data_IF_781105144320
#
_entry.id   IF_781105144320
#
_cell.length_a   1.000
_cell.length_b   1.000
_cell.length_c   1.000
_cell.angle_alpha   90.00
_cell.angle_beta   90.00
_cell.angle_gamma   90.00
#
_symmetry.space_group_name_H-M   'P 1'
#
loop_
_entity.id
_entity.type
_entity.pdbx_description
1 polymer ?
#
# COMPACT_ATOMS: atom_id res chain seq x y z
N UNK A 1 7.75 -18.01 -0.28
CA UNK A 1 6.72 -17.90 0.84
C UNK A 1 4.95 -17.65 0.41
N UNK A 2 4.62 -17.40 1.30
CA UNK A 2 2.95 -16.89 1.23
C UNK A 2 2.89 -15.85 2.13
N UNK A 3 2.36 -14.70 1.43
CA UNK A 3 1.66 -13.37 2.19
C UNK A 3 0.15 -14.06 2.93
N UNK A 4 -0.12 -14.06 3.73
CA UNK A 4 -1.72 -14.19 4.62
C UNK A 4 -2.22 -13.41 4.87
N UNK A 5 -2.97 -13.10 5.26
CA UNK A 5 -3.91 -11.99 6.51
C UNK A 5 -3.19 -11.81 7.77
N UNK A 6 -2.42 -12.78 8.17
CA UNK A 6 -2.00 -12.32 9.77
C UNK A 6 -0.72 -11.43 9.34
N UNK A 7 -0.02 -11.92 8.23
CA UNK A 7 1.10 -10.52 8.44
C UNK A 7 1.17 -9.88 6.90
N UNK A 8 0.06 -9.38 6.61
CA UNK A 8 -0.26 -8.39 5.80
C UNK A 8 -1.47 -7.54 6.35
N UNK A 9 -0.61 -6.03 6.23
CA UNK A 9 -1.37 -4.93 6.93
C UNK A 9 -1.96 -4.06 5.82
N UNK A 10 -2.70 -3.33 6.27
CA UNK A 10 -3.41 -2.08 4.91
C UNK A 10 -3.67 -0.66 6.02
N UNK A 11 -3.53 0.52 4.72
CA UNK A 11 -3.85 1.36 5.31
C UNK A 11 -5.38 2.10 4.36
N UNK A 12 -6.23 2.75 4.21
CA UNK A 12 -6.63 3.51 3.26
C UNK A 12 -6.88 4.64 3.98
N UNK A 13 -6.41 5.70 3.04
CA UNK A 13 -6.52 7.09 3.55
C UNK A 13 -7.42 7.73 2.47
N UNK A 14 -8.79 8.65 2.22
CA UNK A 14 -9.56 9.03 1.21
C UNK A 14 -9.90 10.23 2.07
N UNK A 15 -10.36 11.28 0.93
CA UNK A 15 -11.00 12.29 0.89
C UNK A 15 -11.94 13.03 0.06
N UNK A 16 -13.56 12.66 0.93
CA UNK A 16 -14.59 12.84 -0.60
C UNK A 16 -14.80 12.13 -1.73
N UNK A 17 -14.19 10.52 -1.09
CA UNK A 17 -14.42 9.58 -1.89
C UNK A 17 -13.37 9.58 -3.06
N UNK A 18 -12.44 10.10 -2.54
CA UNK A 18 -10.78 9.84 -3.68
C UNK A 18 -9.73 9.63 -2.44
N UNK A 19 -9.10 8.25 -3.47
CA UNK A 19 -8.05 7.94 -2.73
C UNK A 19 -7.45 8.67 -2.67
N UNK A 20 -6.81 9.30 -1.39
CA UNK A 20 -5.09 9.97 -0.82
C UNK A 20 -4.30 9.00 -0.74
N UNK A 21 -4.40 7.73 -0.10
CA UNK A 21 -3.53 6.88 -0.20
C UNK A 21 -3.98 5.76 0.19
N UNK A 22 -3.42 4.52 -0.97
CA UNK A 22 -4.08 3.01 -0.58
C UNK A 22 -2.77 1.93 -0.27
N UNK A 23 -2.43 1.34 0.37
CA UNK A 23 -1.10 0.77 1.11
C UNK A 23 -1.80 -0.55 1.44
N UNK A 24 -1.14 -1.43 0.96
CA UNK A 24 -0.80 -2.96 1.40
C UNK A 24 0.65 -3.29 1.33
N UNK A 25 0.90 -3.88 2.82
CA UNK A 25 2.27 -4.10 3.00
C UNK A 25 2.46 -5.47 4.10
N UNK A 26 3.77 -6.21 4.21
CA UNK A 26 3.93 -7.09 4.91
C UNK A 26 4.99 -7.47 5.72
N UNK A 27 5.79 -7.89 6.52
CA UNK A 27 6.44 -7.86 7.36
C UNK A 27 6.46 -9.07 7.33
N UNK A 28 8.35 -9.26 7.24
CA UNK A 28 8.79 -10.89 6.88
C UNK A 28 9.81 -10.89 7.15
N UNK A 29 10.21 -11.86 8.26
CA UNK A 29 11.45 -11.75 8.80
C UNK A 29 12.49 -10.43 8.94
N UNK A 30 11.87 -9.76 9.14
CA UNK A 30 12.63 -8.49 9.63
C UNK A 30 12.90 -7.42 8.51
N UNK A 31 12.17 -7.70 6.58
CA UNK A 31 12.22 -6.76 5.71
C UNK A 31 10.32 -6.54 5.72
N UNK A 32 10.20 -5.59 4.89
CA UNK A 32 8.82 -5.07 4.56
C UNK A 32 9.12 -4.52 3.38
N UNK A 33 7.57 -5.50 2.67
CA UNK A 33 7.80 -5.29 1.69
C UNK A 33 6.01 -4.76 0.93
N UNK A 34 6.01 -3.82 0.33
CA UNK A 34 4.58 -3.40 -0.21
C UNK A 34 4.33 -3.19 -1.10
N UNK A 35 2.66 -2.51 -1.88
CA UNK A 35 2.27 -1.91 -3.20
C UNK A 35 1.48 -0.76 -2.24
N UNK A 36 1.79 0.35 -3.34
CA UNK A 36 0.46 1.62 -3.23
C UNK A 36 0.40 2.54 -3.92
N UNK A 37 -0.53 3.42 -3.92
CA UNK A 37 -1.24 4.28 -4.94
C UNK A 37 -1.76 5.45 -4.27
N UNK A 38 -2.45 6.02 -5.08
CA UNK A 38 -3.14 7.22 -4.49
C UNK A 38 -3.00 8.51 -5.49
N UNK A 39 -3.09 9.79 -5.37
CA UNK A 39 -2.86 10.80 -5.89
C UNK A 39 -1.77 11.34 -6.34
N UNK A 40 -0.73 10.80 -7.54
CA UNK A 40 -0.24 10.71 -8.48
C UNK A 40 0.63 8.89 -8.76
N UNK A 41 -0.09 8.58 -9.06
CA UNK A 41 0.05 6.80 -9.27
C UNK A 41 0.18 6.11 -8.44
N UNK A 42 0.90 5.08 -8.50
CA UNK A 42 1.71 3.86 -7.67
C UNK A 42 2.57 3.60 -7.84
N UNK A 43 3.42 2.36 -6.60
CA UNK A 43 4.50 1.25 -6.76
C UNK A 43 4.52 0.34 -5.86
N UNK A 44 5.50 -0.11 -5.98
CA UNK A 44 5.88 -1.13 -4.79
C UNK A 44 7.13 -0.43 -4.07
N UNK A 45 6.94 -0.68 -3.02
CA UNK A 45 8.59 -0.53 -2.18
C UNK A 45 8.44 -1.74 -1.04
N UNK A 46 10.19 -1.50 -0.57
CA UNK A 46 10.98 -2.72 0.01
C UNK A 46 11.52 -1.36 1.01
N UNK A 47 11.46 -2.48 2.56
CA UNK A 47 12.64 -2.04 3.49
C UNK A 47 13.43 -3.22 4.12
N UNK A 48 14.50 -3.28 4.00
CA UNK A 48 15.87 -3.75 4.71
C UNK A 48 15.91 -4.03 5.83
N UNK A 49 16.35 -4.88 6.56
CA UNK A 49 16.82 -5.61 7.72
C UNK A 49 17.12 -3.96 8.58
N UNK A 50 17.92 -3.34 7.83
CA UNK A 50 18.24 -2.01 8.89
C UNK A 50 17.13 -0.62 8.43
N UNK A 51 15.83 -1.08 8.10
CA UNK A 51 14.64 -0.33 7.61
C UNK A 51 15.03 1.12 6.64
N UNK A 52 16.61 0.72 5.77
CA UNK A 52 16.22 1.39 4.51
C UNK A 52 15.09 0.99 3.53
N UNK A 53 14.79 2.19 2.87
CA UNK A 53 13.18 2.14 1.66
C UNK A 53 14.09 2.47 0.37
N UNK A 54 13.26 1.59 -0.18
CA UNK A 54 13.52 1.60 -1.52
C UNK A 54 12.13 0.93 -2.68
N UNK A 55 11.90 1.96 -3.28
CA UNK A 55 10.64 1.91 -4.38
C UNK A 55 10.94 2.01 -5.73
N UNK A 56 10.03 1.06 -6.35
CA UNK A 56 10.19 0.92 -7.65
C UNK A 56 8.83 0.29 -8.16
N UNK A 57 9.06 0.23 -9.35
CA UNK A 57 7.77 -0.42 -10.30
C UNK A 57 8.73 -1.73 -10.79
N UNK A 58 9.37 -2.41 -10.40
CA UNK A 58 9.84 -3.41 -10.79
C UNK A 58 10.50 -4.44 -9.69
N UNK A 59 10.05 -5.12 -8.65
CA UNK A 59 9.92 -5.98 -7.70
C UNK A 59 11.64 -6.63 -7.94
N UNK A 60 12.32 -6.46 -9.43
CA UNK A 60 12.94 -7.24 -9.11
C UNK A 60 14.49 -6.28 -8.89
N UNK A 61 14.34 -5.27 -8.75
CA UNK A 61 15.62 -4.19 -8.15
C UNK A 61 15.67 -4.06 -7.01
N UNK A 62 15.07 -4.65 -5.88
CA UNK A 62 14.74 -5.31 -4.69
C UNK A 62 15.83 -5.98 -4.27
N UNK A 63 16.93 -5.39 -3.49
CA UNK A 63 17.98 -6.67 -2.54
C UNK A 63 16.94 -6.96 -1.50
N UNK A 64 16.03 -8.53 -2.08
CA UNK A 64 15.75 -8.69 -0.68
C UNK A 64 15.47 -10.29 -0.29
N UNK A 65 16.81 -10.39 0.23
CA UNK A 65 17.37 -11.80 0.51
C UNK A 65 16.69 -12.76 1.46
N UNK A 66 15.85 -12.22 2.52
CA UNK A 66 15.50 -13.13 3.53
C UNK A 66 13.94 -12.95 3.35
N UNK A 67 13.19 -12.72 1.85
CA UNK A 67 11.91 -12.95 1.05
C UNK A 67 12.08 -13.93 0.04
N UNK A 68 13.16 -14.32 -0.63
CA UNK A 68 13.36 -15.67 -0.85
C UNK A 68 13.94 -15.43 -2.40
N UNK A 69 13.54 -16.27 -3.34
CA UNK A 69 14.02 -16.21 -4.67
C UNK A 69 13.32 -15.30 -5.32
N UNK A 70 13.69 -15.00 -6.57
CA UNK A 70 12.75 -14.16 -8.07
C UNK A 70 11.47 -14.69 -7.80
N UNK A 71 11.03 -16.40 -7.37
CA UNK A 71 9.58 -16.90 -7.95
C UNK A 71 8.92 -16.31 -6.73
N UNK A 72 9.66 -16.46 -5.54
CA UNK A 72 9.22 -16.11 -4.58
C UNK A 72 8.11 -14.40 -3.80
N UNK A 73 9.24 -13.27 -4.77
CA UNK A 73 9.05 -11.67 -4.86
C UNK A 73 8.03 -12.20 -5.81
N UNK A 74 8.02 -12.46 -6.58
CA UNK A 74 7.11 -12.32 -7.85
C UNK A 74 5.78 -12.64 -7.43
N UNK A 75 5.51 -13.81 -6.46
CA UNK A 75 4.34 -14.20 -5.52
C UNK A 75 3.40 -13.26 -4.70
N UNK A 76 4.87 -12.47 -4.04
CA UNK A 76 4.55 -11.47 -2.76
C UNK A 76 3.72 -10.53 -3.83
N UNK A 77 4.83 -9.52 -4.39
CA UNK A 77 4.27 -8.77 -5.14
C UNK A 77 3.11 -8.90 -5.70
N UNK A 78 2.62 -9.44 -6.70
CA UNK A 78 1.87 -9.92 -7.37
C UNK A 78 0.51 -9.54 -6.63
N UNK A 79 0.54 -10.39 -5.52
CA UNK A 79 -0.47 -10.48 -4.07
C UNK A 79 -1.03 -9.02 -3.50
N UNK A 80 0.36 -8.43 -3.45
CA UNK A 80 0.08 -7.39 -2.74
C UNK A 80 -0.22 -6.07 -3.39
N UNK A 81 -0.03 -6.06 -4.82
CA UNK A 81 -0.63 -5.38 -5.66
C UNK A 81 -2.23 -5.56 -6.31
N UNK A 82 -2.60 -7.26 -5.90
CA UNK A 82 -4.21 -7.45 -5.89
C UNK A 82 -4.94 -7.20 -5.07
N UNK A 83 -4.23 -7.13 -3.46
CA UNK A 83 -4.65 -6.75 -2.47
C UNK A 83 -5.21 -5.14 -2.56
N UNK A 84 -4.04 -4.12 -3.15
CA UNK A 84 -3.96 -3.26 -2.86
C UNK A 84 -5.33 -2.86 -3.92
N UNK A 85 -5.32 -3.20 -5.13
CA UNK A 85 -6.28 -3.09 -6.53
C UNK A 85 -8.12 -3.23 -5.67
N UNK A 86 -8.00 -3.92 -4.93
CA UNK A 86 -9.23 -4.71 -4.89
C UNK A 86 -10.34 -3.21 -4.08
N UNK A 87 -9.11 -2.22 -3.51
CA UNK A 87 -10.26 -1.54 -2.75
C UNK A 87 -10.50 0.02 -3.56
N UNK A 88 -10.09 -0.12 -5.06
CA UNK A 88 -9.90 0.80 -6.48
C UNK A 88 -10.87 0.28 -7.31
N UNK A 89 -11.93 1.63 -7.20
CA UNK A 89 -12.38 1.44 -8.77
C UNK A 89 -11.76 1.90 -9.82
N UNK A 90 -11.22 1.26 -10.91
CA UNK A 90 -10.44 1.61 -12.17
C UNK A 90 -11.10 1.73 -13.50
N UNK A 91 -10.92 2.50 -14.14
CA UNK A 91 -11.76 2.61 -15.69
C UNK A 91 -11.52 1.53 -16.56
N UNK A 92 -11.25 1.27 -17.72
CA UNK A 92 -10.50 0.31 -19.05
C UNK A 92 -9.30 0.88 -19.66
N UNK A 93 -8.84 2.09 -19.30
CA UNK A 93 -7.88 2.34 -19.12
C UNK A 93 -6.76 2.25 -18.35
N UNK A 94 -7.14 1.69 -16.72
CA UNK A 94 -6.53 1.61 -15.59
C UNK A 94 -6.40 2.64 -14.55
N UNK A 95 -7.41 3.82 -14.97
CA UNK A 95 -6.85 4.93 -14.56
C UNK A 95 -7.72 4.46 -12.68
N UNK A 96 -7.26 4.71 -11.80
CA UNK A 96 -8.32 4.94 -10.81
C UNK A 96 -9.33 6.18 -11.04
N UNK A 97 -10.54 5.47 -10.37
CA UNK A 97 -11.76 6.69 -10.73
C UNK A 97 -12.30 6.78 -9.07
N UNK A 98 -12.28 6.34 -8.19
CA UNK A 98 -12.64 6.04 -7.21
C UNK A 98 -12.12 4.73 -6.32
N UNK A 99 -13.03 5.02 -4.84
CA UNK A 99 -12.84 3.97 -3.55
C UNK A 99 -14.04 2.53 -4.31
N UNK A 100 -13.50 0.88 -4.30
CA UNK A 100 -14.66 0.36 -4.68
C UNK A 100 -15.17 0.16 -3.08
N UNK A 101 -16.35 -0.94 -3.76
CA UNK A 101 -17.15 -1.08 -2.38
C UNK A 101 -16.55 -1.75 -1.36
N UNK A 102 -15.43 -2.60 -1.47
CA UNK A 102 -14.71 -3.24 -0.29
C UNK A 102 -14.07 -2.11 0.30
N UNK A 103 -13.28 -1.42 -0.41
CA UNK A 103 -12.72 -0.08 0.09
C UNK A 103 -13.64 0.59 0.90
N UNK A 104 -14.51 1.20 0.22
CA UNK A 104 -15.74 1.42 1.22
C UNK A 104 -16.40 1.19 3.04
N UNK A 105 -16.61 -0.07 2.63
CA UNK A 105 -16.56 -1.00 3.94
C UNK A 105 -15.38 -1.23 4.51
N UNK A 106 -14.50 -1.08 3.85
CA UNK A 106 -13.33 -0.96 5.24
C UNK A 106 -13.10 0.25 5.69
N UNK A 107 -13.42 1.94 4.91
CA UNK A 107 -13.03 2.81 5.25
C UNK A 107 -14.27 3.15 6.59
N UNK A 108 -15.81 2.83 6.13
CA UNK A 108 -17.10 2.64 6.91
C UNK A 108 -16.74 2.10 8.43
N UNK A 109 -15.82 1.43 9.01
CA UNK A 109 -15.40 1.25 10.63
C UNK A 109 -14.79 2.64 11.19
N UNK A 110 -14.27 3.50 10.30
CA UNK A 110 -13.85 4.98 10.97
C UNK A 110 -14.89 6.06 10.53
N UNK A 111 -14.76 6.76 11.17
CA UNK A 111 -15.54 8.25 11.09
C UNK A 111 -14.62 9.13 10.28
N UNK A 112 -15.21 9.85 9.06
CA UNK A 112 -14.87 10.68 8.49
C UNK A 112 -14.89 11.99 9.20
N UNK A 113 -14.08 13.24 9.07
CA UNK A 113 -14.05 14.30 9.63
C UNK A 113 -15.43 15.31 8.84
N UNK A 114 -15.52 16.42 9.39
CA UNK A 114 -16.18 17.10 8.61
C UNK A 114 -15.97 18.22 6.91
N UNK A 115 -14.09 17.65 6.79
CA UNK A 115 -14.10 17.70 5.41
C UNK A 115 -14.48 16.47 4.58
N UNK A 116 -15.12 15.20 5.05
CA UNK A 116 -14.99 13.74 4.25
C UNK A 116 -13.91 13.32 4.56
N UNK A 117 -12.79 14.08 5.10
CA UNK A 117 -11.34 13.12 5.23
C UNK A 117 -11.89 11.77 6.00
N UNK A 118 -10.82 10.59 5.90
CA UNK A 118 -10.77 9.57 6.35
C UNK A 118 -10.13 8.79 6.42
N UNK A 119 -9.47 7.79 7.63
CA UNK A 119 -8.27 7.32 7.57
C UNK A 119 -8.72 5.72 7.86
N UNK A 120 -8.24 4.50 7.88
CA UNK A 120 -8.27 3.30 7.94
C UNK A 120 -7.10 2.54 7.80
N UNK A 121 -6.82 1.74 9.23
CA UNK A 121 -5.59 0.87 9.41
C UNK A 121 -6.15 -0.20 10.11
N UNK A 122 -5.54 -1.51 9.32
CA UNK A 122 -5.91 -2.68 9.94
C UNK A 122 -5.59 -3.02 11.37
N UNK A 123 -5.61 -3.82 12.07
CA UNK A 123 -4.97 -4.01 13.40
C UNK A 123 -3.28 -3.69 13.13
N UNK A 124 -2.66 -3.43 13.71
CA UNK A 124 -1.26 -3.20 13.95
C UNK A 124 -0.48 -3.07 12.55
N UNK A 125 -1.27 -2.35 11.76
CA UNK A 125 -0.39 -1.46 10.62
C UNK A 125 -0.25 -0.30 11.13
N UNK A 126 1.27 0.18 10.72
CA UNK A 126 1.79 1.71 11.07
C UNK A 126 2.03 2.54 9.90
N UNK A 127 1.62 3.65 10.56
CA UNK A 127 1.94 4.58 9.18
C UNK A 127 3.31 4.98 9.09
N UNK A 128 4.31 4.86 9.83
CA UNK A 128 5.73 5.33 9.69
C UNK A 128 6.04 4.94 8.17
N UNK A 129 5.76 3.77 7.67
CA UNK A 129 5.84 3.90 6.53
C UNK A 129 5.63 4.46 5.39
N UNK A 130 4.31 5.38 5.55
CA UNK A 130 3.85 6.53 4.73
C UNK A 130 5.20 6.91 4.60
N UNK A 131 5.00 7.88 6.05
CA UNK A 131 6.14 8.90 5.82
C UNK A 131 8.04 8.91 5.64
N UNK A 132 8.06 7.48 5.29
CA UNK A 132 9.23 7.00 4.78
C UNK A 132 9.60 7.31 3.56
N UNK A 133 8.85 6.77 2.43
CA UNK A 133 8.41 6.71 1.53
C UNK A 133 7.93 7.85 1.05
N UNK A 134 7.13 9.09 1.07
CA UNK A 134 5.86 9.94 0.58
C UNK A 134 7.26 10.97 -0.26
N UNK A 135 8.70 11.09 0.15
CA UNK A 135 9.24 11.65 -1.01
C UNK A 135 9.85 11.10 -2.20
N UNK A 136 10.09 9.55 -2.21
CA UNK A 136 10.42 8.83 -2.96
C UNK A 136 9.28 8.33 -3.67
N UNK A 137 8.00 8.71 -3.16
CA UNK A 137 6.68 9.22 -4.33
C UNK A 137 6.63 9.43 -5.06
N UNK A 138 5.92 9.32 -6.08
CA UNK A 138 5.03 10.25 -7.51
C UNK A 138 3.67 11.19 -6.39
N UNK A 139 3.52 10.48 -5.36
CA UNK A 139 2.25 11.08 -4.46
C UNK A 139 2.38 12.47 -4.05
N UNK A 140 2.18 13.38 -4.14
CA UNK A 140 1.98 14.62 -3.60
C UNK A 140 1.49 14.10 -2.32
N UNK A 141 1.09 13.59 -1.22
CA UNK A 141 0.52 13.75 0.11
C UNK A 141 1.78 14.04 1.74
N UNK A 142 0.56 15.24 2.30
CA UNK A 142 1.55 16.09 3.13
C UNK A 142 0.61 15.69 4.42
N UNK A 143 0.68 14.90 5.03
CA UNK A 143 0.36 15.05 6.37
C UNK A 143 0.65 15.93 7.28
N UNK A 144 -0.06 17.44 7.16
CA UNK A 144 0.37 18.56 8.29
C UNK A 144 0.11 18.20 9.88
#
# INVERSE_FOLDING_TARGET
MEITTENSYRILIAQNDEILVNMVYAEINEEVCGAFSGDGGGGLFYFNEDHEASVSDDFGEFDAPLLGDYEDLAKIYLKLEKLRSDFEDSDEDGNIIGISEEGLEFLNNYQSDENGYAECYSDGASEDFIYDIQYEWNLNFSLE
#
